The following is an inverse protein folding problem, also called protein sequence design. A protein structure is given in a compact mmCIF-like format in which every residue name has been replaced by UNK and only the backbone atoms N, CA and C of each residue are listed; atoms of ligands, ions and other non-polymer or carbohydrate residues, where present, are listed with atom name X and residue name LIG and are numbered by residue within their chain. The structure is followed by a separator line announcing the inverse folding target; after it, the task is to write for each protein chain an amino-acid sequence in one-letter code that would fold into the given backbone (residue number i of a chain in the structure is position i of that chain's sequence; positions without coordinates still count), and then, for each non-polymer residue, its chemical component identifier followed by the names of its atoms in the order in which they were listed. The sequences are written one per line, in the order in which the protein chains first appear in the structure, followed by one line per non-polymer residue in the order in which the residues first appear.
data_IF_768061477964
#
_entry.id   IF_768061477964
#
_cell.length_a   1.000
_cell.length_b   1.000
_cell.length_c   1.000
_cell.angle_alpha   90.00
_cell.angle_beta   90.00
_cell.angle_gamma   90.00
#
_symmetry.space_group_name_H-M   'P 1'
#
loop_
_entity.id
_entity.type
_entity.pdbx_description
1 polymer ?
#
# COMPACT_ATOMS: atom_id res chain seq x y z
N UNK A 1 1.86 -22.98 -12.70
CA UNK A 1 0.87 -22.99 -11.52
C UNK A 1 1.05 -21.71 -10.69
N UNK A 2 0.65 -21.23 -9.73
CA UNK A 2 0.78 -19.92 -9.08
C UNK A 2 1.81 -21.11 -7.74
N UNK A 3 2.80 -19.87 -7.34
CA UNK A 3 3.76 -20.74 -6.56
C UNK A 3 4.28 -19.22 -5.98
N UNK A 4 5.17 -19.95 -4.58
CA UNK A 4 6.71 -19.04 -3.86
C UNK A 4 7.75 -19.83 -4.35
N UNK A 5 7.97 -19.17 -5.01
CA UNK A 5 9.77 -19.58 -5.45
C UNK A 5 11.00 -19.00 -4.67
N UNK A 6 11.15 -19.20 -3.07
CA UNK A 6 11.86 -18.70 -2.13
C UNK A 6 13.42 -18.71 -2.96
N UNK A 7 13.65 -19.76 -3.05
CA UNK A 7 15.23 -20.11 -3.79
C UNK A 7 15.56 -19.16 -4.85
N UNK A 8 14.36 -18.52 -5.95
CA UNK A 8 14.96 -17.25 -7.15
C UNK A 8 14.66 -16.02 -6.55
N UNK A 9 13.89 -16.03 -5.44
CA UNK A 9 12.98 -14.56 -4.86
C UNK A 9 11.87 -14.26 -5.71
N UNK A 10 10.97 -15.05 -6.13
CA UNK A 10 10.01 -15.26 -7.15
C UNK A 10 8.43 -15.47 -6.65
N UNK A 11 7.51 -15.07 -6.74
CA UNK A 11 5.88 -15.41 -6.37
C UNK A 11 5.55 -15.70 -8.10
N UNK A 12 5.49 -16.52 -8.16
CA UNK A 12 4.71 -16.44 -9.39
C UNK A 12 3.22 -16.67 -9.73
N UNK A 13 2.49 -15.60 -10.50
CA UNK A 13 1.11 -15.27 -10.15
C UNK A 13 0.50 -15.95 -10.76
N UNK A 14 -1.23 -15.76 -10.85
CA UNK A 14 -2.17 -16.36 -11.73
C UNK A 14 -2.41 -17.12 -12.93
N UNK A 15 -1.76 -15.88 -13.71
CA UNK A 15 -1.54 -16.23 -14.53
C UNK A 15 0.14 -16.54 -15.57
N UNK A 16 0.75 -16.82 -14.48
CA UNK A 16 2.63 -16.82 -14.55
C UNK A 16 3.12 -16.08 -14.68
N UNK A 17 2.68 -15.15 -14.37
CA UNK A 17 3.77 -13.48 -13.95
C UNK A 17 4.53 -13.41 -13.13
N UNK A 18 5.94 -13.61 -13.30
CA UNK A 18 7.27 -13.66 -12.10
C UNK A 18 7.21 -12.10 -11.60
N UNK A 19 6.50 -12.33 -10.25
CA UNK A 19 6.86 -10.87 -9.40
C UNK A 19 7.74 -11.16 -8.42
N UNK A 20 8.91 -10.52 -8.46
CA UNK A 20 9.76 -10.26 -7.16
C UNK A 20 9.13 -10.45 -6.15
N UNK A 21 9.79 -11.10 -4.87
CA UNK A 21 9.80 -11.06 -3.70
C UNK A 21 10.73 -10.81 -2.68
N UNK A 22 10.66 -10.55 -1.76
CA UNK A 22 11.12 -10.01 -0.33
C UNK A 22 10.51 -10.82 0.84
N UNK A 23 11.20 -11.82 1.50
CA UNK A 23 11.10 -12.26 2.71
C UNK A 23 11.47 -11.60 4.06
N UNK A 24 10.75 -11.29 4.97
CA UNK A 24 11.68 -11.06 6.07
C UNK A 24 11.20 -12.18 6.93
N UNK A 25 11.92 -12.91 7.82
CA UNK A 25 12.00 -14.13 8.02
C UNK A 25 12.02 -13.84 9.91
N UNK A 26 11.32 -14.86 10.44
CA UNK A 26 11.09 -15.12 12.17
C UNK A 26 12.21 -16.44 12.30
N UNK A 27 12.66 -15.99 13.81
CA UNK A 27 13.48 -17.08 14.32
C UNK A 27 12.47 -18.44 14.11
N UNK A 28 11.56 -18.35 14.89
CA UNK A 28 10.40 -19.27 14.96
C UNK A 28 9.50 -19.43 14.34
N UNK A 29 8.53 -20.09 14.44
CA UNK A 29 7.23 -20.29 13.52
C UNK A 29 6.36 -19.01 13.78
N UNK A 30 6.25 -18.29 12.87
CA UNK A 30 5.55 -16.91 13.10
C UNK A 30 3.77 -17.32 13.70
N UNK A 31 3.64 -16.44 14.52
CA UNK A 31 1.95 -16.56 14.77
C UNK A 31 1.71 -15.61 13.85
N UNK A 32 2.13 -14.49 13.22
CA UNK A 32 1.33 -13.67 12.24
C UNK A 32 2.12 -13.36 11.00
N UNK A 33 1.58 -13.45 9.78
CA UNK A 33 2.05 -13.33 8.43
C UNK A 33 1.58 -11.94 7.64
N UNK A 34 2.63 -11.41 7.28
CA UNK A 34 2.26 -9.78 6.79
C UNK A 34 2.39 -10.30 5.29
N UNK A 35 1.87 -10.20 4.17
CA UNK A 35 1.11 -9.62 3.18
C UNK A 35 1.66 -8.11 2.50
N UNK A 36 2.81 -8.09 2.00
CA UNK A 36 3.11 -6.60 1.95
C UNK A 36 3.09 -5.82 0.79
N UNK A 37 2.14 -4.85 0.24
CA UNK A 37 1.94 -4.16 -0.76
C UNK A 37 2.48 -2.65 -0.73
N UNK A 38 3.37 -2.64 -1.60
CA UNK A 38 4.16 -1.01 -1.73
C UNK A 38 3.17 -0.35 -2.84
N UNK A 39 3.90 0.78 -2.33
CA UNK A 39 3.38 2.04 -2.97
C UNK A 39 4.15 2.16 -4.66
N UNK A 40 3.54 3.27 -5.16
CA UNK A 40 3.85 4.33 -6.49
C UNK A 40 5.68 4.06 -6.42
N UNK A 41 6.03 3.27 -7.65
CA UNK A 41 7.44 3.95 -8.07
C UNK A 41 8.66 3.22 -6.93
N UNK A 42 7.80 2.62 -6.05
CA UNK A 42 8.87 1.36 -4.74
C UNK A 42 8.78 0.10 -5.55
N UNK A 43 9.49 -0.55 -4.47
CA UNK A 43 9.21 -2.49 -4.96
C UNK A 43 9.13 -3.09 -3.09
N UNK A 44 8.97 -4.28 -3.11
CA UNK A 44 9.27 -4.63 -1.77
C UNK A 44 10.22 -3.89 -0.27
N UNK A 45 10.70 -3.20 -0.86
CA UNK A 45 11.64 -2.30 -0.44
C UNK A 45 11.60 -1.14 0.43
N UNK A 46 10.10 -1.27 0.40
CA UNK A 46 9.04 -0.13 0.71
C UNK A 46 8.57 -0.92 2.62
N UNK A 47 9.21 -1.92 3.09
CA UNK A 47 9.00 -2.80 3.92
C UNK A 47 10.37 -2.87 4.77
N UNK A 48 11.72 -2.53 3.86
CA UNK A 48 12.80 -2.13 5.02
C UNK A 48 13.07 -2.45 6.42
N UNK A 49 12.57 -0.75 6.77
CA UNK A 49 12.87 -0.62 8.27
C UNK A 49 11.50 -1.50 9.13
N UNK A 50 10.68 -1.33 8.74
CA UNK A 50 9.16 -1.57 8.99
C UNK A 50 9.16 -3.13 9.49
N UNK A 51 9.49 -4.08 8.27
CA UNK A 51 9.92 -5.62 8.47
C UNK A 51 10.70 -6.41 9.50
N UNK A 52 11.71 -5.84 9.38
CA UNK A 52 13.14 -6.62 10.36
C UNK A 52 12.11 -6.33 11.70
N UNK A 53 11.73 -5.44 11.88
CA UNK A 53 11.40 -4.60 13.23
C UNK A 53 10.01 -5.48 13.65
N UNK A 54 9.01 -6.36 12.74
CA UNK A 54 7.93 -7.12 13.27
C UNK A 54 8.91 -8.57 13.40
N UNK A 55 9.59 -9.03 11.95
CA UNK A 55 10.46 -10.06 12.16
C UNK A 55 11.08 -10.61 13.45
N UNK A 56 11.60 -9.47 14.20
CA UNK A 56 12.44 -9.48 15.93
C UNK A 56 11.15 -9.81 16.43
N UNK A 57 10.43 -9.67 16.45
CA UNK A 57 8.65 -9.28 17.26
C UNK A 57 7.60 -10.58 16.38
N UNK A 58 8.17 -11.89 15.75
CA UNK A 58 7.39 -13.05 15.66
C UNK A 58 6.22 -12.54 14.46
N UNK A 59 6.51 -11.82 13.67
CA UNK A 59 5.82 -11.13 12.73
C UNK A 59 6.01 -11.48 11.24
N UNK A 60 6.43 -12.48 10.27
CA UNK A 60 7.17 -13.00 9.44
C UNK A 60 6.27 -12.14 8.14
N UNK A 61 7.39 -11.48 6.89
CA UNK A 61 6.58 -10.39 5.97
C UNK A 61 7.34 -11.06 4.51
N UNK A 62 6.17 -10.94 3.95
CA UNK A 62 6.21 -11.48 2.51
C UNK A 62 5.49 -10.36 1.59
N UNK A 63 6.78 -9.38 1.12
CA UNK A 63 6.74 -8.40 0.20
C UNK A 63 6.52 -9.02 -1.27
N UNK A 64 5.67 -8.33 -2.59
CA UNK A 64 6.20 -9.11 -3.65
C UNK A 64 6.22 -7.70 -4.02
N UNK A 65 6.66 -7.20 -5.44
CA UNK A 65 7.08 -6.28 -6.29
C UNK A 65 6.04 -6.45 -7.25
N UNK A 66 4.89 -5.39 -7.23
CA UNK A 66 3.62 -4.93 -8.15
C UNK A 66 4.78 -4.96 -9.61
N UNK A 67 3.39 -5.91 -10.64
CA UNK A 67 4.05 -5.45 -11.68
C UNK A 67 3.98 -4.32 -12.17
N UNK A 68 4.95 -4.11 -13.56
CA UNK A 68 5.20 -3.07 -13.68
C UNK A 68 6.33 -2.19 -12.76
N UNK A 69 6.57 -2.50 -11.34
CA UNK A 69 7.89 -2.40 -10.30
C UNK A 69 8.56 -3.26 -9.87
N UNK A 70 9.68 -2.75 -9.70
CA UNK A 70 10.82 -3.50 -8.89
C UNK A 70 11.71 -4.58 -9.89
N UNK A 71 11.47 -5.85 -9.57
CA UNK A 71 12.27 -6.75 -10.27
C UNK A 71 11.30 -8.18 -11.15
N UNK A 72 9.50 -7.36 -10.79
CA UNK A 72 8.62 -7.84 -11.62
C UNK A 72 8.45 -7.65 -13.05
N UNK A 73 7.85 -8.37 -13.86
CA UNK A 73 7.71 -8.18 -15.50
C UNK A 73 6.96 -6.86 -15.51
N UNK A 74 7.40 -6.91 -16.89
CA UNK A 74 6.35 -5.02 -17.20
C UNK A 74 7.31 -3.59 -16.91
N UNK A 75 8.32 -3.93 -16.06
CA UNK A 75 9.00 -2.56 -15.32
C UNK A 75 8.80 -1.08 -15.79
N UNK A 76 8.42 -0.47 -15.21
CA UNK A 76 7.91 0.85 -15.61
C UNK A 76 6.97 0.89 -17.08
N UNK A 77 6.17 0.07 -17.30
CA UNK A 77 4.94 -0.04 -17.36
C UNK A 77 3.57 0.06 -16.48
N UNK A 78 2.51 0.67 -16.66
CA UNK A 78 1.55 0.31 -15.77
C UNK A 78 0.35 -0.82 -16.15
N UNK A 79 0.30 -1.56 -14.93
CA UNK A 79 -0.46 -2.72 -15.52
C UNK A 79 -1.95 -2.37 -15.08
N UNK A 80 -3.13 -3.18 -15.63
CA UNK A 80 -4.59 -3.35 -15.21
C UNK A 80 -4.15 -3.45 -13.57
N UNK A 81 -5.66 -2.86 -13.62
CA UNK A 81 -5.71 -2.51 -12.26
C UNK A 81 -6.52 -3.66 -11.56
N UNK A 82 -6.82 -4.66 -12.45
CA UNK A 82 -7.90 -6.02 -11.73
C UNK A 82 -6.46 -6.95 -12.07
N UNK A 83 -5.58 -7.06 -12.95
CA UNK A 83 -4.47 -7.71 -12.37
C UNK A 83 -3.47 -7.38 -11.46
N UNK A 84 -3.85 -6.29 -11.03
CA UNK A 84 -3.00 -5.89 -9.37
C UNK A 84 -3.98 -6.45 -8.35
N UNK A 85 -5.24 -6.73 -8.72
CA UNK A 85 -5.94 -7.12 -7.78
C UNK A 85 -5.63 -8.82 -7.47
N UNK A 86 -5.39 -9.43 -8.72
CA UNK A 86 -5.69 -10.57 -8.84
C UNK A 86 -4.50 -11.29 -8.44
N UNK A 87 -3.19 -10.62 -8.57
CA UNK A 87 -2.18 -10.92 -7.65
C UNK A 87 -2.09 -10.68 -6.30
N UNK A 88 -2.68 -9.50 -6.36
CA UNK A 88 -2.89 -9.82 -4.08
C UNK A 88 -3.48 -10.89 -3.75
N UNK A 89 -4.46 -10.73 -5.07
CA UNK A 89 -5.56 -12.47 -3.94
C UNK A 89 -4.48 -13.91 -4.03
N UNK A 90 -3.76 -13.96 -5.09
CA UNK A 90 -2.87 -14.69 -5.58
C UNK A 90 -1.41 -15.06 -4.20
N UNK A 91 -1.06 -13.89 -4.08
CA UNK A 91 0.00 -13.67 -3.03
C UNK A 91 -0.75 -13.89 -1.59
N UNK A 92 -1.95 -13.29 -1.21
CA UNK A 92 -2.76 -13.85 0.16
C UNK A 92 -2.89 -15.55 0.07
N UNK A 93 -3.43 -16.01 -1.31
CA UNK A 93 -3.73 -17.43 -1.13
C UNK A 93 -2.74 -18.56 -1.06
N UNK A 94 -1.36 -17.99 -1.66
CA UNK A 94 -0.05 -18.70 -1.45
C UNK A 94 0.20 -18.59 -0.20
N UNK A 95 0.28 -17.62 0.64
CA UNK A 95 1.14 -17.42 2.36
C UNK A 95 -0.01 -18.27 3.02
N UNK A 96 -1.19 -17.66 2.94
CA UNK A 96 -1.75 -18.43 3.21
C UNK A 96 -2.17 -20.28 3.18
N UNK A 97 -1.95 -20.75 2.35
CA UNK A 97 -1.79 -21.87 1.84
C UNK A 97 -0.29 -22.54 3.27
N UNK A 98 0.73 -21.82 2.97
CA UNK A 98 2.06 -22.08 3.44
C UNK A 98 1.87 -21.92 4.87
N UNK A 99 1.38 -21.05 5.75
CA UNK A 99 0.84 -20.79 7.14
C UNK A 99 -0.51 -20.73 7.28
N UNK A 100 -1.20 -22.18 7.34
CA UNK A 100 -2.53 -22.35 7.63
C UNK A 100 -2.92 -22.14 8.55
N UNK A 101 -2.49 -22.00 10.14
CA UNK A 101 -2.52 -21.78 11.40
C UNK A 101 -2.12 -20.26 11.78
N UNK A 102 -1.28 -19.41 10.91
CA UNK A 102 -1.11 -17.86 11.25
C UNK A 102 -2.27 -17.65 10.98
N UNK A 103 -2.56 -15.97 11.71
CA UNK A 103 -2.95 -14.48 11.67
C UNK A 103 -2.65 -14.41 10.56
N UNK A 104 -3.03 -14.01 9.04
CA UNK A 104 -2.93 -13.29 7.60
C UNK A 104 -3.32 -12.25 7.76
N UNK A 105 -2.33 -11.18 7.54
CA UNK A 105 -2.65 -9.71 7.31
C UNK A 105 -2.10 -9.37 6.11
N UNK A 106 -2.80 -8.02 5.34
CA UNK A 106 -2.24 -7.56 4.55
C UNK A 106 -1.91 -5.71 4.60
N UNK A 107 -0.95 -5.46 4.41
CA UNK A 107 -0.35 -4.07 4.78
C UNK A 107 -0.11 -3.50 3.24
N UNK A 108 -0.86 -2.62 2.82
CA UNK A 108 -0.54 -2.35 2.01
C UNK A 108 -0.51 -0.38 2.23
N UNK A 109 0.73 -0.40 1.50
CA UNK A 109 1.03 1.28 1.67
C UNK A 109 1.08 1.99 0.45
N UNK A 110 0.72 3.21 0.60
CA UNK A 110 -0.03 4.41 -0.62
C UNK A 110 -0.55 3.79 -2.05
N UNK A 111 -0.28 3.87 -3.37
CA UNK A 111 -0.79 3.10 -3.66
C UNK A 111 -1.52 1.97 -3.31
N UNK A 112 -0.36 0.67 -2.77
CA UNK A 112 -0.37 -0.59 -2.35
C UNK A 112 -1.63 -0.52 -1.42
N UNK A 113 -2.03 0.33 -0.74
CA UNK A 113 -3.24 0.83 0.22
C UNK A 113 -4.41 0.53 -0.87
N UNK A 114 -4.29 1.59 -1.69
CA UNK A 114 -5.49 2.00 -2.42
C UNK A 114 -5.55 0.45 -3.46
N UNK A 115 -5.16 -0.79 -3.90
CA UNK A 115 -5.12 -1.63 -4.58
C UNK A 115 -5.93 -2.37 -3.54
N UNK A 116 -5.09 -2.24 -2.59
CA UNK A 116 -5.89 -3.62 -1.22
C UNK A 116 -7.27 -3.10 -1.29
N UNK A 117 -7.39 -1.73 -0.79
CA UNK A 117 -8.96 -0.97 -0.37
C UNK A 117 -9.82 -1.38 -1.56
N UNK A 118 -9.32 -1.48 -2.86
CA UNK A 118 -9.87 -1.73 -4.23
C UNK A 118 -10.34 -3.30 -4.34
N UNK A 119 -9.42 -4.25 -3.62
CA UNK A 119 -9.61 -5.17 -3.94
C UNK A 119 -11.00 -5.64 -2.63
N UNK A 120 -10.65 -5.24 -1.33
CA UNK A 120 -11.44 -5.73 -0.34
C UNK A 120 -12.77 -5.51 -0.68
N UNK A 121 -13.08 -4.01 -1.28
CA UNK A 121 -14.52 -3.53 -1.42
C UNK A 121 -14.91 -3.70 -2.42
N UNK A 122 -14.29 -4.65 -3.32
CA UNK A 122 -14.79 -5.28 -4.78
C UNK A 122 -15.98 -6.12 -4.20
N UNK A 123 -16.93 -6.28 -5.38
CA UNK A 123 -17.82 -7.93 -5.16
C UNK A 123 -17.07 -9.27 -4.99
N UNK A 124 -15.62 -9.37 -4.76
CA UNK A 124 -14.95 -10.96 -4.72
C UNK A 124 -13.78 -10.29 -4.04
N UNK A 125 -13.74 -9.77 -2.86
CA UNK A 125 -13.08 -9.71 -1.20
C UNK A 125 -11.89 -10.68 -1.43
N UNK A 126 -10.40 -10.23 -1.07
CA UNK A 126 -9.89 -11.15 -0.75
C UNK A 126 -10.14 -12.14 0.25
N UNK A 127 -9.89 -14.02 0.21
CA UNK A 127 -10.36 -14.86 1.29
C UNK A 127 -8.90 -14.77 2.49
N UNK A 128 -9.20 -15.88 3.44
CA UNK A 128 -8.53 -15.99 4.01
C UNK A 128 -7.55 -14.99 5.02
N UNK A 129 -7.68 -13.56 4.79
CA UNK A 129 -7.38 -12.52 5.58
C UNK A 129 -8.13 -12.34 6.25
N UNK A 130 -7.28 -12.34 7.81
CA UNK A 130 -7.39 -11.98 9.44
C UNK A 130 -7.81 -9.93 9.86
N UNK A 131 -7.06 -9.44 9.29
CA UNK A 131 -6.48 -8.17 9.42
C UNK A 131 -6.12 -7.50 8.09
N UNK A 132 -6.44 -6.04 7.69
CA UNK A 132 -5.85 -5.11 7.15
C UNK A 132 -5.39 -3.97 7.82
N UNK A 133 -4.24 -3.47 7.03
CA UNK A 133 -3.48 -1.82 7.39
C UNK A 133 -3.38 -1.11 5.91
N UNK A 134 -4.21 -0.09 5.98
CA UNK A 134 -3.49 0.72 5.10
C UNK A 134 -2.89 1.89 5.35
N UNK A 135 -1.60 2.26 4.94
CA UNK A 135 -0.62 3.12 5.32
C UNK A 135 -0.73 4.16 4.71
N UNK A 136 -0.96 5.28 4.94
CA UNK A 136 -0.59 6.57 3.87
C UNK A 136 -1.65 6.29 2.94
N UNK A 137 -2.48 5.62 2.81
CA UNK A 137 -3.61 4.73 1.00
C UNK A 137 -3.04 6.26 0.92
N UNK A 138 -2.94 5.63 -1.14
CA UNK A 138 -3.67 6.41 -2.18
C UNK A 138 -5.03 6.73 -2.50
N UNK A 139 -5.16 8.08 -1.40
CA UNK A 139 -6.85 8.39 -1.63
C UNK A 139 -7.01 9.91 -2.90
N UNK A 140 -5.77 10.02 -3.47
CA UNK A 140 -5.95 11.09 -4.66
C UNK A 140 -6.28 10.67 -6.07
N UNK A 141 -7.91 10.37 -5.65
CA UNK A 141 -8.44 10.19 -7.23
C UNK A 141 -9.24 11.18 -7.97
N UNK A 142 -10.04 10.95 -8.92
CA UNK A 142 -10.32 11.88 -10.25
C UNK A 142 -10.88 12.41 -9.28
N UNK A 143 -11.94 12.55 -8.29
CA UNK A 143 -12.63 13.00 -7.64
C UNK A 143 -12.00 14.45 -7.11
N UNK A 144 -10.63 14.58 -6.91
CA UNK A 144 -10.00 15.60 -5.86
C UNK A 144 -8.82 16.07 -6.72
N UNK A 145 -8.91 16.19 -8.18
CA UNK A 145 -7.95 16.79 -9.29
C UNK A 145 -8.75 17.84 -9.63
N UNK A 146 -8.46 18.93 -9.78
CA UNK A 146 -8.90 19.93 -11.18
C UNK A 146 -9.63 19.34 -12.17
N UNK A 147 -10.46 20.33 -12.64
CA UNK A 147 -11.23 19.60 -13.68
C UNK A 147 -10.47 19.82 -14.99
N UNK A 148 -9.82 20.73 -14.99
CA UNK A 148 -8.52 20.80 -16.48
C UNK A 148 -7.60 19.91 -16.51
N UNK A 149 -7.04 19.27 -15.09
CA UNK A 149 -6.05 18.76 -15.12
C UNK A 149 -6.52 17.34 -15.26
N UNK A 150 -8.39 17.00 -15.05
CA UNK A 150 -8.40 15.40 -15.19
C UNK A 150 -8.35 15.43 -17.03
N UNK A 151 -8.99 16.67 -17.52
CA UNK A 151 -8.97 16.86 -18.92
C UNK A 151 -7.69 16.51 -20.02
N UNK A 152 -6.94 17.29 -19.30
CA UNK A 152 -5.21 17.18 -19.75
C UNK A 152 -4.84 15.46 -19.25
N UNK A 153 -5.02 15.13 -18.38
CA UNK A 153 -4.50 13.79 -18.25
C UNK A 153 -5.55 12.96 -18.98
N UNK A 154 -6.46 12.97 -18.80
CA UNK A 154 -7.49 12.08 -20.03
C UNK A 154 -7.36 11.80 -21.62
N UNK A 155 -6.98 13.24 -22.23
CA UNK A 155 -6.35 13.29 -23.47
C UNK A 155 -5.29 12.79 -23.64
N UNK A 156 -4.34 13.33 -22.86
CA UNK A 156 -2.77 13.23 -22.96
C UNK A 156 -2.33 11.18 -22.75
N UNK A 157 -3.28 10.57 -22.42
CA UNK A 157 -3.31 8.75 -22.17
C UNK A 157 -3.87 8.14 -23.68
N UNK A 158 -4.71 8.94 -24.14
CA UNK A 158 -4.88 8.55 -25.43
C UNK A 158 -3.91 8.98 -26.88
N UNK A 159 -3.32 10.23 -26.37
CA UNK A 159 -2.87 10.85 -27.50
C UNK A 159 -1.15 10.51 -27.64
N UNK A 160 -0.38 10.44 -26.19
CA UNK A 160 0.67 9.74 -25.97
C UNK A 160 1.04 9.29 -24.54
N UNK A 161 0.43 8.19 -24.24
CA UNK A 161 0.12 7.23 -23.11
C UNK A 161 1.65 7.12 -22.59
N UNK A 162 3.09 6.90 -23.51
CA UNK A 162 4.37 6.79 -23.34
C UNK A 162 4.83 8.30 -23.09
N UNK A 163 4.36 9.26 -22.80
CA UNK A 163 4.61 10.47 -22.61
C UNK A 163 5.42 10.98 -20.95
N UNK A 164 6.72 11.27 -20.75
CA UNK A 164 7.20 10.77 -19.68
C UNK A 164 6.61 12.24 -18.97
N UNK A 165 6.39 11.95 -18.11
CA UNK A 165 5.78 13.64 -16.70
C UNK A 165 7.14 13.73 -15.94
N UNK A 166 7.38 14.53 -16.31
CA UNK A 166 8.63 15.45 -15.40
C UNK A 166 8.13 16.80 -14.58
N UNK A 167 8.15 16.43 -13.10
CA UNK A 167 7.28 17.60 -11.98
C UNK A 167 8.26 18.90 -12.48
N UNK A 168 7.44 19.82 -12.27
CA UNK A 168 8.53 20.71 -12.31
C UNK A 168 9.59 21.29 -10.99
N UNK A 169 10.59 22.17 -11.64
CA UNK A 169 11.82 22.19 -10.84
C UNK A 169 11.25 22.50 -9.52
N UNK A 170 10.60 23.79 -9.27
CA UNK A 170 10.21 24.34 -8.56
C UNK A 170 9.19 23.70 -7.05
N UNK A 171 8.51 22.40 -7.92
CA UNK A 171 7.78 21.85 -7.04
C UNK A 171 8.53 20.37 -6.02
N UNK A 172 9.10 21.12 -4.71
CA UNK A 172 9.29 20.25 -3.99
C UNK A 172 8.42 19.73 -2.89
N UNK A 173 8.30 18.07 -3.40
CA UNK A 173 7.93 17.24 -2.41
C UNK A 173 8.43 16.22 -1.72
N UNK A 174 8.07 16.70 -0.64
CA UNK A 174 9.07 15.85 1.34
C UNK A 174 8.09 14.89 1.33
N UNK A 175 8.42 13.35 1.11
CA UNK A 175 7.34 12.17 1.35
C UNK A 175 7.89 11.84 2.70
N UNK A 176 8.95 12.25 3.16
CA UNK A 176 9.38 11.78 4.63
C UNK A 176 10.08 12.93 4.98
N UNK A 177 10.12 12.60 6.50
CA UNK A 177 11.35 13.53 7.52
C UNK A 177 12.68 12.69 7.39
N UNK A 178 12.41 11.90 6.91
CA UNK A 178 14.23 10.30 7.06
C UNK A 178 14.80 10.72 5.65
N UNK A 179 15.63 11.98 5.83
CA UNK A 179 16.17 12.81 4.59
C UNK A 179 17.11 11.25 4.17
N UNK A 180 17.83 10.82 4.80
CA UNK A 180 19.10 9.94 4.73
C UNK A 180 18.02 8.47 3.64
N UNK A 181 17.26 8.03 4.45
CA UNK A 181 16.32 7.15 3.85
C UNK A 181 16.03 8.06 2.22
N UNK A 182 15.46 8.66 2.40
CA UNK A 182 14.92 9.31 0.47
C UNK A 182 15.90 9.28 -0.14
N UNK A 183 17.13 9.73 0.35
CA UNK A 183 18.68 9.85 -0.69
C UNK A 183 19.12 8.40 -1.25
N UNK A 184 18.88 7.45 0.03
CA UNK A 184 18.92 5.75 -0.34
C UNK A 184 18.02 5.37 -1.47
N UNK A 185 16.97 5.53 -1.24
CA UNK A 185 15.75 5.38 -2.38
C UNK A 185 15.43 6.26 -3.68
N UNK A 186 16.31 7.19 -3.65
CA UNK A 186 16.68 8.11 -4.84
C UNK A 186 17.73 7.44 -5.49
N UNK A 187 19.08 6.76 -4.99
CA UNK A 187 19.84 6.43 -5.34
C UNK A 187 19.76 4.76 -6.12
N UNK A 188 18.80 4.01 -5.40
CA UNK A 188 18.20 2.92 -5.48
C UNK A 188 18.06 2.75 -7.36
N UNK A 189 18.74 1.64 -7.85
CA UNK A 189 18.20 1.25 -9.29
C UNK A 189 16.64 0.64 -9.57
N UNK A 190 16.36 -0.09 -8.68
CA UNK A 190 14.77 -0.67 -8.88
C UNK A 190 13.59 0.35 -8.62
N UNK A 191 14.02 1.55 -8.03
CA UNK A 191 13.03 2.77 -7.97
C UNK A 191 12.81 3.66 -9.21
N UNK A 192 11.35 3.82 -9.39
CA UNK A 192 11.30 4.48 -10.81
C UNK A 192 11.48 6.02 -10.85
N UNK A 193 12.20 6.48 -11.42
CA UNK A 193 12.10 7.67 -11.15
C UNK A 193 11.37 8.96 -11.93
N UNK A 194 10.94 8.24 -13.16
CA UNK A 194 10.08 8.73 -13.79
C UNK A 194 8.66 8.49 -14.18
N UNK A 195 8.00 9.12 -14.14
CA UNK A 195 6.43 8.67 -14.85
C UNK A 195 5.71 9.08 -15.82
N UNK A 196 5.16 8.04 -16.89
CA UNK A 196 5.18 7.84 -18.13
C UNK A 196 3.25 8.27 -17.82
N UNK A 197 2.51 9.10 -18.96
CA UNK A 197 0.98 9.32 -18.70
C UNK A 197 0.53 8.37 -18.24
N UNK A 198 0.20 7.55 -18.85
CA UNK A 198 -0.20 6.10 -18.90
C UNK A 198 0.06 5.95 -17.09
N UNK A 199 0.87 5.65 -16.25
CA UNK A 199 0.94 5.46 -15.27
C UNK A 199 0.44 6.57 -14.21
N UNK A 200 0.76 7.81 -14.40
CA UNK A 200 0.19 8.53 -14.29
C UNK A 200 -1.38 8.81 -13.71
N UNK A 201 -1.98 8.10 -15.37
CA UNK A 201 -3.36 7.97 -15.58
C UNK A 201 -3.91 7.03 -14.40
N UNK A 202 -3.03 5.95 -14.48
CA UNK A 202 -3.52 4.26 -13.59
C UNK A 202 -3.36 4.45 -12.66
N UNK A 203 -2.31 5.34 -11.89
CA UNK A 203 -1.92 5.11 -10.07
C UNK A 203 -3.42 6.21 -10.00
N UNK A 204 -3.92 7.49 -10.35
CA UNK A 204 -5.24 7.94 -10.21
C UNK A 204 -6.30 7.29 -10.31
N UNK A 205 -6.88 6.45 -11.20
CA UNK A 205 -7.47 5.57 -11.48
C UNK A 205 -7.53 4.85 -10.16
N UNK A 206 -6.55 3.75 -10.01
CA UNK A 206 -6.64 2.72 -8.93
C UNK A 206 -6.63 3.76 -7.82
N UNK A 207 -6.85 5.22 -7.30
CA UNK A 207 -7.02 5.81 -6.32
C UNK A 207 -8.83 5.82 -6.05
N UNK A 208 -9.08 6.00 -6.90
CA UNK A 208 -10.35 6.48 -7.58
C UNK A 208 -11.57 5.31 -6.90
N UNK A 209 -10.75 3.65 -7.55
CA UNK A 209 -11.17 2.56 -7.30
C UNK A 209 -11.24 2.40 -5.76
N UNK A 210 -10.25 2.90 -5.32
CA UNK A 210 -10.26 2.75 -3.29
C UNK A 210 -11.10 3.30 -2.78
N UNK A 211 -11.48 4.59 -3.89
CA UNK A 211 -12.73 5.34 -3.03
C UNK A 211 -14.08 5.10 -3.20
N UNK A 212 -13.89 4.53 -4.33
CA UNK A 212 -15.56 3.99 -4.71
C UNK A 212 -15.63 2.57 -3.86
N UNK A 213 -14.98 1.87 -3.60
CA UNK A 213 -14.94 0.37 -2.96
C UNK A 213 -14.52 0.75 -1.38
N UNK A 214 -14.25 1.81 -1.16
CA UNK A 214 -14.09 1.96 1.05
C UNK A 214 -15.34 1.71 1.65
N UNK A 215 -17.04 2.36 0.87
CA UNK A 215 -18.47 2.10 1.79
C UNK A 215 -18.47 0.62 1.53
N UNK A 216 -17.83 -0.41 1.08
CA UNK A 216 -18.55 -1.83 0.95
C UNK A 216 -16.91 -2.48 1.60
N UNK A 217 -16.05 -2.36 2.57
CA UNK A 217 -15.54 -3.01 3.11
C UNK A 217 -15.72 -4.07 3.95
N UNK A 218 -15.15 -5.17 3.79
CA UNK A 218 -16.72 -6.05 4.74
C UNK A 218 -16.21 -5.79 6.22
N UNK A 219 -17.22 -5.91 6.92
CA UNK A 219 -17.25 -6.35 8.69
C UNK A 219 -16.36 -7.12 9.04
N UNK A 220 -16.10 -8.56 8.44
CA UNK A 220 -15.60 -9.85 8.95
C UNK A 220 -14.29 -9.63 8.78
N UNK A 221 -13.24 -8.55 8.43
CA UNK A 221 -11.94 -8.09 8.51
C UNK A 221 -11.91 -7.10 8.81
N UNK A 222 -11.33 -7.30 10.20
CA UNK A 222 -10.76 -5.93 10.98
C UNK A 222 -9.89 -4.92 9.83
N UNK A 223 -9.73 -3.55 10.27
CA UNK A 223 -9.13 -2.85 9.60
C UNK A 223 -8.83 -1.36 9.82
N UNK A 224 -7.34 -1.02 10.10
CA UNK A 224 -6.81 0.16 10.08
C UNK A 224 -6.37 0.91 9.03
N UNK A 225 -7.22 1.87 9.58
CA UNK A 225 -6.16 2.96 8.50
C UNK A 225 -5.03 4.51 8.76
N UNK A 226 -3.73 4.23 8.70
CA UNK A 226 -2.97 5.40 9.30
C UNK A 226 -2.91 6.29 8.05
N UNK A 227 -2.47 7.61 8.94
CA UNK A 227 -2.42 8.43 7.87
C UNK A 227 -1.47 9.59 8.32
N UNK A 228 -0.58 10.52 8.00
CA UNK A 228 0.58 11.32 8.64
C UNK A 228 -0.32 12.47 8.21
N UNK A 229 -0.53 13.72 9.50
CA UNK A 229 -0.93 14.89 9.26
C UNK A 229 -0.56 15.95 8.06
N UNK A 230 1.22 15.55 7.97
CA UNK A 230 2.17 16.13 7.09
C UNK A 230 2.05 15.51 6.00
N UNK A 231 1.35 14.75 5.63
CA UNK A 231 1.50 14.12 4.34
C UNK A 231 1.03 14.89 2.76
N UNK A 232 2.08 15.72 1.85
CA UNK A 232 1.89 16.35 0.66
C UNK A 232 1.62 15.90 -0.09
N UNK A 233 1.71 14.55 -0.14
CA UNK A 233 1.33 13.74 -1.68
C UNK A 233 0.54 13.02 -1.73
N UNK A 234 -0.62 13.12 -0.62
CA UNK A 234 -1.99 12.68 -0.76
C UNK A 234 -2.51 13.70 0.14
N UNK A 235 -3.07 14.55 -0.22
CA UNK A 235 -3.56 15.84 0.47
C UNK A 235 -5.06 15.54 1.28
N UNK A 236 -4.94 16.00 2.92
CA UNK A 236 -6.02 15.62 3.46
C UNK A 236 -7.73 16.04 2.76
N UNK A 237 -7.09 16.40 2.00
CA UNK A 237 -9.07 16.66 0.60
C UNK A 237 -9.54 15.32 0.26
N UNK A 238 -8.37 14.68 0.03
CA UNK A 238 -8.68 12.86 -0.92
C UNK A 238 -8.92 12.18 0.71
N UNK A 239 -8.03 12.05 1.27
CA UNK A 239 -7.73 11.17 2.77
C UNK A 239 -9.95 12.03 3.11
N UNK A 240 -9.98 12.77 3.26
CA UNK A 240 -11.18 13.22 3.91
C UNK A 240 -12.61 12.96 3.17
N UNK A 241 -12.49 12.57 1.91
CA UNK A 241 -13.35 12.36 0.83
C UNK A 241 -13.67 10.63 1.04
N UNK A 242 -12.43 10.17 1.00
CA UNK A 242 -12.95 8.64 1.50
C UNK A 242 -12.93 8.70 2.84
N UNK A 243 -12.78 8.99 3.58
CA UNK A 243 -13.05 8.48 5.49
C UNK A 243 -14.17 8.73 5.82
N UNK A 244 -14.96 10.03 5.21
CA UNK A 244 -16.08 10.00 5.33
C UNK A 244 -17.32 8.84 4.66
N UNK A 245 -16.68 7.92 4.24
CA UNK A 245 -17.39 6.98 3.39
C UNK A 245 -16.94 5.23 3.93
N UNK A 246 -15.90 5.38 4.90
CA UNK A 246 -15.24 4.38 5.85
C UNK A 246 -16.39 4.20 6.46
N UNK A 247 -16.96 2.19 6.56
CA UNK A 247 -17.50 2.19 7.27
C UNK A 247 -17.22 2.14 8.82
N UNK A 248 -18.05 2.00 9.78
CA UNK A 248 -17.77 2.36 11.58
C UNK A 248 -16.86 1.56 12.36
N UNK A 249 -16.80 0.42 11.70
CA UNK A 249 -15.57 -0.59 11.78
C UNK A 249 -14.27 -0.78 11.67
N UNK A 250 -14.19 0.08 10.76
CA UNK A 250 -12.54 0.27 9.81
C UNK A 250 -11.85 0.84 11.06
N UNK A 251 -10.63 1.08 11.94
CA UNK A 251 -10.28 1.91 12.48
C UNK A 251 -9.36 2.82 11.87
N UNK A 252 -8.82 3.84 12.63
CA UNK A 252 -8.01 5.03 12.10
C UNK A 252 -7.00 5.69 13.21
N UNK A 253 -6.33 6.04 12.64
CA UNK A 253 -5.01 6.59 13.48
C UNK A 253 -4.42 7.59 12.91
N UNK A 254 -4.58 9.09 13.39
CA UNK A 254 -3.89 10.52 12.98
C UNK A 254 -2.54 10.47 13.22
N UNK A 255 -1.59 10.64 12.51
CA UNK A 255 -0.10 10.71 13.29
C UNK A 255 0.22 12.08 13.30
N UNK A 256 0.23 13.28 14.08
CA UNK A 256 0.37 14.77 13.80
C UNK A 256 2.09 15.23 13.15
N UNK A 257 2.34 14.33 13.65
CA UNK A 257 3.91 14.62 13.17
C UNK A 257 4.75 13.87 11.67
N UNK A 258 3.61 13.04 11.22
CA UNK A 258 3.63 11.66 10.01
C UNK A 258 3.41 12.10 8.87
N UNK A 259 4.22 12.08 8.09
CA UNK A 259 4.64 11.98 6.85
C UNK A 259 3.77 11.34 5.85
N UNK A 260 4.09 11.30 4.32
CA UNK A 260 3.68 9.78 3.25
C UNK A 260 3.95 8.89 4.17
N UNK A 261 5.80 8.75 4.10
CA UNK A 261 5.69 7.58 4.22
C UNK A 261 5.88 6.93 5.78
N UNK A 262 4.78 6.59 6.57
CA UNK A 262 4.95 6.51 7.87
C UNK A 262 6.05 5.35 8.41
N UNK A 263 5.79 4.43 7.18
CA UNK A 263 6.66 3.44 7.73
C UNK A 263 7.94 3.60 7.55
N UNK A 264 8.46 5.18 7.21
CA UNK A 264 10.22 5.12 7.12
C UNK A 264 10.29 6.67 7.39
N UNK A 265 9.76 7.10 8.12
CA UNK A 265 9.72 8.29 8.62
C UNK A 265 11.00 8.37 10.17
N UNK A 266 11.63 9.51 10.26
CA UNK A 266 11.91 9.16 12.03
C UNK A 266 11.29 8.68 13.30
N UNK A 267 10.26 8.57 13.24
CA UNK A 267 8.87 8.11 14.21
C UNK A 267 8.70 6.90 13.87
N UNK A 268 9.15 6.11 13.01
CA UNK A 268 8.32 5.32 12.37
C UNK A 268 8.22 3.95 12.72
N UNK A 269 8.74 3.91 14.09
CA UNK A 269 9.00 3.05 15.37
C UNK A 269 7.27 3.07 16.11
N UNK A 270 6.72 4.46 16.20
CA UNK A 270 5.25 4.80 16.80
C UNK A 270 4.50 3.97 15.78
N UNK A 271 4.44 4.04 14.94
CA UNK A 271 3.95 3.37 14.12
C UNK A 271 3.73 2.25 13.41
N UNK A 272 4.79 1.40 13.53
CA UNK A 272 5.00 0.04 13.76
C UNK A 272 4.54 -0.64 15.01
N UNK A 273 4.59 -0.23 16.17
CA UNK A 273 4.09 -0.79 17.23
C UNK A 273 2.49 -0.75 17.09
N UNK A 274 2.02 0.56 16.94
CA UNK A 274 0.40 0.06 17.01
C UNK A 274 0.12 -0.58 15.49
N UNK A 275 0.41 -0.74 14.25
CA UNK A 275 0.11 -1.83 13.40
C UNK A 275 0.57 -3.10 14.52
N UNK A 276 2.12 -3.24 14.95
CA UNK A 276 1.82 -4.81 15.63
C UNK A 276 0.86 -4.61 16.08
N UNK A 277 0.49 -4.01 17.46
CA UNK A 277 -0.69 -3.80 18.46
C UNK A 277 -1.93 -4.37 17.66
N UNK A 278 -2.33 -4.14 16.70
CA UNK A 278 -3.39 -3.67 16.18
C UNK A 278 -3.34 -5.50 15.39
N UNK A 279 -2.06 -5.89 14.58
CA UNK A 279 -2.27 -7.24 14.09
C UNK A 279 -2.26 -8.37 15.51
N UNK A 280 -1.92 -8.17 16.66
CA UNK A 280 -2.03 -8.97 17.76
C UNK A 280 -3.64 -8.90 18.26
N UNK A 281 -4.09 -7.88 18.22
CA UNK A 281 -5.35 -7.67 18.63
C UNK A 281 -5.94 -6.71 18.04
N UNK A 282 -7.15 -6.77 17.21
CA UNK A 282 -8.03 -5.44 16.90
C UNK A 282 -8.57 -4.77 17.68
N UNK A 283 -8.98 -4.98 18.48
CA UNK A 283 -9.31 -4.34 19.68
C UNK A 283 -8.90 -3.76 20.50
N UNK A 284 -7.33 -3.93 20.40
CA UNK A 284 -6.57 -3.19 21.55
C UNK A 284 -6.34 -1.81 21.24
N UNK A 285 -6.51 -1.31 22.19
CA UNK A 285 -6.03 0.13 22.30
C UNK A 285 -4.39 0.28 21.70
N UNK A 286 -4.71 1.34 20.71
CA UNK A 286 -3.01 1.63 19.55
C UNK A 286 -2.04 2.34 21.08
N UNK A 287 -0.87 1.94 21.12
CA UNK A 287 0.16 2.24 22.04
C UNK A 287 0.65 3.96 21.73
N UNK A 288 0.09 4.65 20.87
CA UNK A 288 0.32 5.63 20.33
C UNK A 288 -0.70 6.76 21.09
N UNK A 289 -2.28 6.43 21.51
CA UNK A 289 -2.92 6.79 21.44
C UNK A 289 -3.60 7.91 20.92
N UNK A 290 -3.19 7.83 19.31
CA UNK A 290 -3.64 8.97 18.21
C UNK A 290 -5.03 8.94 18.28
N UNK A 291 -5.71 9.88 17.81
CA UNK A 291 -7.06 10.10 17.43
C UNK A 291 -7.31 9.85 15.99
N UNK A 292 -8.67 9.62 15.63
CA UNK A 292 -9.01 8.96 14.46
C UNK A 292 -8.89 9.89 13.23
N UNK A 293 -8.65 9.80 11.76
CA UNK A 293 -8.28 10.63 10.76
C UNK A 293 -9.59 11.99 10.69
N UNK A 294 -9.35 12.37 10.25
CA UNK A 294 -10.36 13.62 9.90
C UNK A 294 -11.75 13.04 8.94
N UNK A 295 -12.62 13.44 9.58
CA UNK A 295 -13.88 13.05 8.64
C UNK A 295 -13.99 11.66 8.72
N UNK A 296 -13.24 10.54 9.74
CA UNK A 296 -13.87 9.31 9.90
C UNK A 296 -14.17 9.39 11.14
N UNK A 297 -15.64 8.74 11.62
CA UNK A 297 -16.47 8.62 12.73
C UNK A 297 -16.41 7.25 12.95
N UNK A 298 -15.13 6.48 13.81
CA UNK A 298 -15.38 4.97 14.29
C UNK A 298 -16.65 4.93 15.30
N UNK A 299 -16.75 3.83 15.28
CA UNK A 299 -17.95 3.63 16.13
C UNK A 299 -16.58 2.82 17.09
#
# INVERSE_FOLDING_TARGET
MPNIDLENNRLISFDGAELGLTVWDTEEAPEIVVVGVHGMNDYANAFHMAAPYWAARGVKTYAYDQRGFGRSVGRGEWPDEDLMREDLRTAIALVKARHPDATLAVVGISMGGAVAMSAFGSGRPPEGVDRVVFSGPGLRGWGTIPAIQRVALWTSVRVRPGWVVRPPRFVKIEPSDNIEMLRRLWSDPLGIRTNKIEQVHGVVSVMESAHRAAPNLPASVPMLLTYGAKDIVIPEKGLRRTAKRLPGHVRSAYYPDGYHMLLRDLQAETVFDDVLAFLRDAEAPLPSQVGPVPGHTAR
#
